data_IF_922347844430
#
_entry.id   IF_922347844430
#
_cell.length_a   1.000
_cell.length_b   1.000
_cell.length_c   1.000
_cell.angle_alpha   90.00
_cell.angle_beta   90.00
_cell.angle_gamma   90.00
#
_symmetry.space_group_name_H-M   'P 1'
#
loop_
_entity.id
_entity.type
_entity.pdbx_description
1 polymer ?
#
# COMPACT_ATOMS: atom_id res chain seq x y z
N UNK A 1 -3.32 80.04 -53.64
CA UNK A 1 -4.50 79.53 -52.83
C UNK A 1 -4.43 77.95 -52.22
N UNK A 2 -4.72 78.55 -50.79
CA UNK A 2 -5.65 78.85 -50.22
C UNK A 2 -5.44 79.15 -48.61
N UNK A 3 -6.14 79.96 -47.82
CA UNK A 3 -5.59 80.27 -46.51
C UNK A 3 -6.42 78.89 -45.43
N UNK A 4 -6.82 79.43 -44.98
CA UNK A 4 -6.95 78.86 -43.17
C UNK A 4 -8.49 78.09 -42.81
N UNK A 5 -8.74 78.35 -41.76
CA UNK A 5 -8.04 77.45 -39.82
C UNK A 5 -8.41 76.39 -39.49
N UNK A 6 -8.01 75.73 -38.11
CA UNK A 6 -8.55 74.92 -37.28
C UNK A 6 -8.15 75.05 -36.29
N UNK A 7 -8.13 76.52 -35.53
CA UNK A 7 -7.57 76.15 -34.34
C UNK A 7 -8.80 76.19 -33.19
N UNK A 8 -8.37 74.89 -32.15
CA UNK A 8 -9.32 75.35 -30.67
C UNK A 8 -8.47 75.08 -29.64
N UNK A 9 -8.39 75.81 -28.88
CA UNK A 9 -7.92 75.96 -27.69
C UNK A 9 -8.75 75.21 -26.74
N UNK A 10 -7.97 74.96 -25.06
CA UNK A 10 -7.73 74.91 -24.33
C UNK A 10 -7.54 74.06 -22.73
N UNK A 11 -6.82 73.70 -22.19
CA UNK A 11 -6.91 73.63 -20.85
C UNK A 11 -6.05 73.05 -20.35
N UNK A 12 -5.23 74.03 -19.88
CA UNK A 12 -3.90 73.47 -18.83
C UNK A 12 -4.48 72.70 -17.50
N UNK A 13 -4.19 71.89 -16.76
CA UNK A 13 -4.17 71.18 -15.53
C UNK A 13 -3.08 70.41 -15.12
N UNK A 14 -2.14 71.10 -14.30
CA UNK A 14 -1.06 69.82 -13.23
C UNK A 14 -1.89 68.94 -12.99
N UNK A 15 -1.53 67.94 -13.54
CA UNK A 15 -1.94 67.11 -12.07
C UNK A 15 -0.71 66.07 -11.28
N UNK A 16 -1.02 66.46 -10.15
CA UNK A 16 0.45 66.44 -9.06
C UNK A 16 0.56 64.99 -8.60
N UNK A 17 2.10 64.34 -8.43
CA UNK A 17 2.76 63.89 -7.73
C UNK A 17 2.00 63.28 -6.54
N UNK A 18 0.97 61.95 -7.26
CA UNK A 18 0.78 61.08 -5.97
C UNK A 18 1.57 59.89 -5.32
N UNK A 19 2.02 60.40 -4.15
CA UNK A 19 2.93 59.14 -3.27
C UNK A 19 2.04 58.19 -2.68
N UNK A 20 2.11 57.01 -3.75
CA UNK A 20 1.30 56.33 -3.90
C UNK A 20 2.31 54.84 -2.42
N UNK A 21 1.43 55.23 -1.10
CA UNK A 21 1.77 54.74 0.11
C UNK A 21 1.94 53.06 0.19
N UNK A 22 2.70 52.10 0.40
CA UNK A 22 2.74 50.80 0.08
C UNK A 22 1.17 49.98 1.25
N UNK A 23 0.52 48.91 1.01
CA UNK A 23 -0.58 48.61 1.35
C UNK A 23 0.45 48.08 3.09
N UNK A 24 -0.64 47.92 4.18
CA UNK A 24 0.03 47.22 5.55
C UNK A 24 0.35 46.35 5.29
N UNK A 25 1.36 45.73 5.86
CA UNK A 25 1.88 44.51 6.14
C UNK A 25 0.98 43.72 7.40
N UNK A 26 0.06 43.05 6.90
CA UNK A 26 -0.73 42.08 7.68
C UNK A 26 -0.30 40.91 8.48
N UNK A 27 0.47 41.10 9.83
CA UNK A 27 0.90 40.34 10.44
C UNK A 27 0.07 39.10 10.87
N UNK A 28 -0.21 37.96 9.93
CA UNK A 28 -0.44 36.56 10.30
C UNK A 28 -0.24 35.95 11.95
N UNK A 29 -0.94 36.38 12.74
CA UNK A 29 -1.01 35.90 14.13
C UNK A 29 -1.21 33.95 13.68
N UNK A 30 0.08 33.01 14.41
CA UNK A 30 -0.39 31.93 13.75
C UNK A 30 -0.66 31.31 15.26
N UNK A 31 -1.85 31.55 15.25
CA UNK A 31 -2.53 30.87 16.01
C UNK A 31 -3.84 29.80 16.02
N UNK A 32 -4.07 28.47 16.29
CA UNK A 32 -4.71 27.21 16.60
C UNK A 32 -3.89 26.56 15.21
N UNK A 33 -2.93 26.03 15.58
CA UNK A 33 -2.93 24.52 15.50
C UNK A 33 -3.79 23.88 16.36
N UNK A 34 -4.83 23.89 15.46
CA UNK A 34 -6.32 22.81 16.37
C UNK A 34 -6.08 21.57 15.35
N UNK A 35 -5.76 20.54 16.00
CA UNK A 35 -5.80 19.09 15.22
C UNK A 35 -7.32 18.43 15.26
N UNK A 36 -7.74 18.75 13.66
CA UNK A 36 -8.61 18.38 13.40
C UNK A 36 -8.53 16.46 13.07
N UNK A 37 -8.69 15.75 14.50
CA UNK A 37 -8.82 14.72 14.84
C UNK A 37 -10.43 14.40 14.35
N UNK A 38 -11.03 14.45 13.16
CA UNK A 38 -12.10 14.18 12.79
C UNK A 38 -11.73 12.56 11.24
N UNK A 39 -11.39 11.90 12.27
CA UNK A 39 -11.59 10.32 11.55
C UNK A 39 -12.48 10.06 11.16
N UNK A 40 -13.32 10.88 10.68
CA UNK A 40 -15.24 9.92 10.11
C UNK A 40 -14.49 9.06 8.99
N UNK A 41 -14.66 7.89 9.68
CA UNK A 41 -15.04 6.72 9.10
C UNK A 41 -14.92 6.86 7.36
N UNK A 42 -14.46 7.46 6.51
CA UNK A 42 -14.75 7.21 5.18
C UNK A 42 -15.53 5.36 4.66
N UNK A 43 -16.79 5.57 4.29
CA UNK A 43 -17.16 4.55 4.30
C UNK A 43 -16.44 3.88 2.83
N UNK A 44 -15.28 2.86 2.85
CA UNK A 44 -15.11 2.13 1.77
C UNK A 44 -15.37 2.34 0.62
N UNK A 45 -15.45 3.16 -0.92
CA UNK A 45 -15.89 3.02 -1.75
C UNK A 45 -15.77 1.88 -2.38
N UNK A 46 -16.66 1.10 -2.83
CA UNK A 46 -16.16 0.22 -3.86
C UNK A 46 -15.60 0.91 -5.32
N UNK A 47 -14.68 -0.15 -5.49
CA UNK A 47 -13.97 0.16 -6.94
C UNK A 47 -13.89 -0.41 -8.01
N UNK A 48 -15.05 -1.72 -8.12
CA UNK A 48 -15.56 -2.28 -9.02
C UNK A 48 -16.66 -2.82 -8.24
N UNK A 49 -17.70 -3.23 -9.43
CA UNK A 49 -18.99 -3.67 -9.08
C UNK A 49 -18.95 -5.04 -10.19
N UNK A 50 -19.55 -6.36 -9.70
CA UNK A 50 -20.04 -7.17 -10.57
C UNK A 50 -20.63 -8.20 -10.04
N UNK A 51 -20.15 -9.78 -10.72
CA UNK A 51 -20.78 -11.11 -10.01
C UNK A 51 -19.51 -12.02 -9.74
N UNK A 52 -19.90 -12.56 -9.08
CA UNK A 52 -19.01 -13.91 -8.84
C UNK A 52 -19.86 -14.98 -9.55
N UNK A 53 -19.18 -15.45 -10.02
CA UNK A 53 -19.68 -16.65 -11.50
C UNK A 53 -19.14 -17.99 -11.43
N UNK A 54 -20.04 -19.06 -10.67
CA UNK A 54 -19.09 -20.38 -10.81
C UNK A 54 -20.26 -21.21 -11.05
N UNK A 55 -19.98 -22.48 -12.76
CA UNK A 55 -20.89 -23.07 -13.29
C UNK A 55 -22.27 -22.21 -13.35
N UNK A 56 -23.56 -22.80 -12.56
CA UNK A 56 -25.06 -22.21 -12.94
C UNK A 56 -25.39 -20.45 -11.41
N UNK A 57 -24.20 -20.43 -10.87
CA UNK A 57 -24.40 -19.81 -9.87
C UNK A 57 -23.57 -18.27 -10.15
N UNK A 58 -24.90 -16.91 -10.11
CA UNK A 58 -23.87 -15.86 -10.08
C UNK A 58 -24.44 -15.05 -8.86
N UNK A 59 -23.60 -14.61 -7.98
CA UNK A 59 -23.76 -13.65 -7.08
C UNK A 59 -23.10 -12.18 -7.18
N UNK A 60 -23.81 -11.24 -7.15
CA UNK A 60 -23.46 -9.60 -7.34
C UNK A 60 -22.96 -8.91 -5.94
N UNK A 61 -21.66 -8.61 -6.45
CA UNK A 61 -20.78 -8.42 -5.27
C UNK A 61 -20.01 -7.21 -5.50
N UNK A 62 -19.46 -6.45 -4.44
CA UNK A 62 -18.78 -5.08 -4.72
C UNK A 62 -17.26 -5.52 -4.54
N UNK A 63 -16.11 -4.93 -4.77
CA UNK A 63 -14.37 -4.96 -5.05
C UNK A 63 -14.18 -3.56 -4.09
N UNK A 64 -13.38 -3.94 -3.11
CA UNK A 64 -12.97 -3.00 -1.99
C UNK A 64 -10.78 -3.19 -2.03
N UNK A 65 -10.22 -2.01 -2.08
CA UNK A 65 -8.99 -2.46 -1.66
C UNK A 65 -8.90 -2.82 -0.19
N UNK A 66 -7.89 -3.89 0.34
CA UNK A 66 -7.71 -4.36 1.39
C UNK A 66 -6.71 -3.70 1.82
N UNK A 67 -6.02 -3.22 1.28
CA UNK A 67 -4.54 -2.20 1.85
C UNK A 67 -4.37 -0.68 1.43
N UNK A 68 -4.04 0.00 2.65
CA UNK A 68 -3.87 1.76 2.66
C UNK A 68 -2.02 1.69 2.32
N UNK A 69 -2.09 2.55 1.79
CA UNK A 69 -0.35 3.23 2.03
C UNK A 69 -0.75 4.39 2.84
N UNK A 70 0.45 4.15 4.00
CA UNK A 70 0.32 5.29 5.15
C UNK A 70 2.04 6.25 4.96
N UNK A 71 2.24 6.00 3.62
CA UNK A 71 3.95 6.17 3.24
C UNK A 71 4.08 8.00 3.49
N UNK A 72 4.55 8.45 3.55
CA UNK A 72 5.20 10.07 4.17
C UNK A 72 5.01 10.68 2.27
N UNK A 73 4.36 10.80 1.75
CA UNK A 73 4.54 11.98 0.61
C UNK A 73 4.90 13.12 0.72
N UNK A 74 6.21 12.63 -0.30
CA UNK A 74 7.21 14.53 -0.29
C UNK A 74 6.30 14.91 -2.02
N UNK A 75 6.28 16.49 -1.63
CA UNK A 75 6.05 16.92 -2.62
C UNK A 75 7.25 17.69 -3.82
N UNK A 76 7.44 17.50 -5.02
CA UNK A 76 8.34 18.09 -5.22
C UNK A 76 8.29 19.55 -5.10
N UNK A 77 9.45 20.20 -4.78
CA UNK A 77 9.82 21.61 -4.59
C UNK A 77 10.67 22.52 -5.21
N UNK A 78 10.39 23.37 -6.10
CA UNK A 78 11.52 24.05 -6.82
C UNK A 78 12.78 24.56 -5.90
N UNK A 79 14.11 24.19 -5.82
CA UNK A 79 14.89 24.22 -5.26
C UNK A 79 15.57 26.16 -4.86
N UNK A 80 15.26 26.78 -5.66
CA UNK A 80 15.49 27.91 -5.70
C UNK A 80 14.53 29.01 -4.65
N UNK A 81 13.13 28.57 -4.73
CA UNK A 81 11.78 28.91 -4.35
C UNK A 81 11.12 28.34 -3.30
N UNK A 82 11.35 27.22 -3.06
CA UNK A 82 10.74 26.26 -2.21
C UNK A 82 9.23 25.81 -2.64
N UNK A 83 8.83 26.37 -4.02
CA UNK A 83 6.99 26.44 -4.22
C UNK A 83 7.15 24.55 -4.79
N UNK A 84 5.98 24.96 -4.65
CA UNK A 84 5.34 23.20 -5.21
C UNK A 84 5.64 23.01 -6.45
N UNK A 85 6.01 21.92 -7.06
CA UNK A 85 5.74 22.38 -8.89
C UNK A 85 4.78 21.13 -8.95
N UNK A 86 3.76 21.66 -10.07
CA UNK A 86 2.73 21.16 -10.84
C UNK A 86 3.48 20.12 -11.78
N UNK A 87 2.86 19.01 -12.02
CA UNK A 87 3.13 18.32 -13.39
C UNK A 87 1.88 18.08 -14.24
N UNK A 88 2.37 19.04 -15.67
CA UNK A 88 1.53 19.55 -16.62
C UNK A 88 1.34 18.00 -17.69
N UNK A 89 0.05 18.05 -18.24
CA UNK A 89 0.63 16.97 -19.57
C UNK A 89 0.49 17.95 -21.07
N UNK A 90 2.16 17.67 -21.70
CA UNK A 90 2.09 18.95 -22.77
C UNK A 90 2.24 18.22 -24.06
N UNK A 91 0.96 19.05 -25.10
CA UNK A 91 1.13 17.98 -26.26
C UNK A 91 2.17 19.14 -26.97
N UNK A 92 3.18 18.08 -27.64
CA UNK A 92 4.59 18.81 -28.25
C UNK A 92 3.92 19.27 -29.60
N UNK A 93 2.88 19.41 -30.41
CA UNK A 93 2.31 19.56 -31.59
C UNK A 93 1.51 20.62 -31.79
N UNK A 94 0.99 20.75 -30.55
CA UNK A 94 -0.16 22.08 -30.17
C UNK A 94 0.41 23.18 -29.26
N UNK A 95 1.97 22.75 -28.52
CA UNK A 95 2.57 23.40 -27.63
C UNK A 95 1.75 24.09 -26.62
N UNK A 96 1.10 23.05 -25.70
CA UNK A 96 -0.20 24.03 -24.90
C UNK A 96 -0.19 22.60 -24.23
N UNK A 97 -0.51 22.88 -22.75
CA UNK A 97 -1.32 21.89 -21.53
C UNK A 97 -2.73 21.20 -22.37
N UNK A 98 -2.36 19.80 -22.15
CA UNK A 98 -4.00 19.19 -22.36
C UNK A 98 -4.75 18.74 -21.15
N UNK A 99 -5.91 19.40 -20.83
CA UNK A 99 -6.47 18.67 -19.99
C UNK A 99 -6.86 17.40 -19.99
N UNK A 100 -7.08 16.43 -18.65
CA UNK A 100 -7.45 15.21 -18.57
C UNK A 100 -8.20 14.51 -19.21
N UNK A 101 -9.62 15.34 -20.00
CA UNK A 101 -10.52 14.88 -20.94
C UNK A 101 -10.29 14.89 -21.91
N UNK A 102 -9.27 15.58 -22.43
CA UNK A 102 -9.31 15.06 -23.87
C UNK A 102 -7.47 14.57 -23.88
N UNK A 103 -7.08 13.85 -22.91
CA UNK A 103 -6.42 12.62 -22.91
C UNK A 103 -7.06 10.72 -23.12
N UNK A 104 -6.47 10.47 -24.37
CA UNK A 104 -6.95 9.12 -24.50
C UNK A 104 -5.53 7.87 -24.38
N UNK A 105 -6.11 6.81 -23.91
CA UNK A 105 -4.95 5.65 -24.28
C UNK A 105 -4.92 5.62 -25.60
N UNK A 106 -3.34 5.19 -26.04
CA UNK A 106 -3.13 4.55 -27.51
C UNK A 106 -1.90 3.33 -27.43
N UNK A 107 -2.36 2.59 -28.21
CA UNK A 107 -1.55 1.50 -28.43
C UNK A 107 -0.26 1.52 -29.77
N UNK A 108 0.30 1.42 -29.18
CA UNK A 108 1.57 2.03 -30.34
C UNK A 108 1.62 0.49 -31.52
N UNK A 109 1.40 0.05 -32.25
CA UNK A 109 1.20 -0.87 -33.25
C UNK A 109 2.71 -0.44 -34.22
N UNK A 110 3.10 -0.05 -34.52
CA UNK A 110 4.13 0.54 -35.20
C UNK A 110 4.89 2.00 -34.40
N UNK A 111 6.63 2.19 -34.80
CA UNK A 111 7.01 2.61 -33.82
C UNK A 111 6.47 4.10 -34.38
N UNK A 112 6.12 4.82 -33.47
CA UNK A 112 5.64 6.70 -33.35
C UNK A 112 3.88 6.60 -34.14
N UNK A 113 3.43 5.56 -33.98
CA UNK A 113 1.95 5.41 -34.84
C UNK A 113 1.27 4.35 -33.68
N UNK A 114 0.21 5.16 -33.02
CA UNK A 114 -0.77 4.70 -31.95
C UNK A 114 -2.34 4.77 -32.56
N UNK A 115 -2.79 3.73 -31.95
CA UNK A 115 -4.39 3.80 -32.57
C UNK A 115 -5.29 3.87 -30.90
N UNK A 116 -5.90 5.00 -30.76
CA UNK A 116 -6.60 4.99 -29.75
C UNK A 116 -7.24 4.04 -29.20
N UNK A 117 -7.22 3.31 -27.78
CA UNK A 117 -8.52 2.41 -27.61
C UNK A 117 -9.11 3.35 -26.40
N UNK A 118 -10.62 3.43 -26.89
CA UNK A 118 -11.63 3.60 -25.93
C UNK A 118 -11.74 2.90 -25.10
N UNK A 119 -12.61 3.25 -23.74
CA UNK A 119 -13.50 2.41 -22.89
C UNK A 119 -14.47 1.15 -23.52
N UNK A 120 -15.07 2.05 -24.55
CA UNK A 120 -15.89 1.42 -24.96
C UNK A 120 -15.53 -0.02 -26.09
N UNK A 121 -14.61 -0.16 -26.67
CA UNK A 121 -13.24 -0.87 -27.40
C UNK A 121 -13.23 -2.22 -26.19
N UNK A 122 -12.87 -1.71 -25.12
CA UNK A 122 -12.48 -2.62 -24.04
C UNK A 122 -13.47 -3.36 -23.58
N UNK A 123 -14.88 -2.81 -23.51
CA UNK A 123 -15.88 -3.55 -22.75
C UNK A 123 -16.75 -4.53 -23.55
N UNK A 124 -16.29 -4.26 -25.34
CA UNK A 124 -16.74 -5.37 -26.14
C UNK A 124 -15.50 -6.56 -26.20
N UNK A 125 -14.81 -6.12 -25.54
CA UNK A 125 -13.61 -7.85 -25.11
C UNK A 125 -14.03 -8.90 -25.02
N UNK A 126 -13.97 -10.00 -26.30
CA UNK A 126 -14.44 -11.33 -26.27
C UNK A 126 -14.22 -12.40 -25.23
N UNK A 127 -13.83 -11.53 -23.70
CA UNK A 127 -13.71 -12.69 -22.49
C UNK A 127 -14.63 -12.47 -21.89
N UNK A 128 -15.40 -13.85 -20.22
CA UNK A 128 -16.27 -14.13 -19.97
C UNK A 128 -15.94 -12.95 -18.22
N UNK A 129 -14.81 -12.57 -18.34
CA UNK A 129 -14.50 -11.67 -16.97
C UNK A 129 -15.05 -10.26 -17.22
N UNK A 130 -15.36 -9.82 -18.00
CA UNK A 130 -16.41 -8.16 -18.53
C UNK A 130 -16.87 -8.34 -17.11
N UNK A 131 -16.88 -7.64 -15.87
CA UNK A 131 -17.59 -7.56 -14.52
C UNK A 131 -17.93 -8.61 -14.09
N UNK A 132 -17.29 -9.90 -14.36
CA UNK A 132 -17.26 -11.11 -13.75
C UNK A 132 -15.79 -11.88 -12.62
N UNK A 133 -16.20 -12.40 -11.71
CA UNK A 133 -15.45 -13.59 -11.25
C UNK A 133 -15.67 -14.94 -11.48
N UNK A 134 -14.91 -14.97 -12.85
CA UNK A 134 -15.00 -16.34 -13.01
C UNK A 134 -14.30 -17.13 -12.51
N UNK A 135 -14.95 -18.29 -11.56
CA UNK A 135 -13.97 -18.98 -10.62
C UNK A 135 -13.77 -20.32 -11.74
N UNK A 136 -12.92 -21.24 -11.66
CA UNK A 136 -12.41 -22.19 -12.72
C UNK A 136 -12.33 -23.16 -11.65
N UNK A 137 -11.63 -23.42 -10.94
CA UNK A 137 -11.19 -24.11 -9.49
C UNK A 137 -11.20 -23.83 -8.25
N UNK A 138 -11.02 -25.08 -7.77
CA UNK A 138 -11.07 -24.69 -6.02
C UNK A 138 -9.83 -25.29 -5.68
N UNK A 139 -8.55 -25.02 -4.92
CA UNK A 139 -7.31 -25.28 -5.11
C UNK A 139 -7.12 -24.76 -3.31
N UNK A 140 -5.78 -25.85 -2.45
CA UNK A 140 -5.86 -25.30 -1.51
C UNK A 140 -4.89 -24.35 -1.30
N UNK A 141 -5.09 -23.67 -0.22
CA UNK A 141 -3.93 -22.56 -0.09
C UNK A 141 -2.53 -23.08 -0.26
N UNK A 142 -1.94 -24.27 0.25
CA UNK A 142 -0.75 -24.24 0.55
C UNK A 142 -0.22 -24.40 -0.75
N UNK A 143 -0.98 -24.73 -2.22
CA UNK A 143 -0.42 -25.44 -3.36
C UNK A 143 -0.37 -23.85 -4.28
N UNK A 144 -0.56 -22.57 -3.47
CA UNK A 144 -0.19 -21.46 -3.88
C UNK A 144 0.80 -21.35 -3.45
N UNK A 145 1.95 -20.74 -4.40
CA UNK A 145 3.25 -20.31 -3.74
C UNK A 145 3.42 -18.45 -3.21
N UNK A 146 3.42 -18.11 -2.04
CA UNK A 146 3.57 -16.88 -1.92
C UNK A 146 3.73 -15.54 -3.13
N UNK A 147 4.62 -16.11 -4.57
CA UNK A 147 5.42 -15.51 -5.44
C UNK A 147 4.20 -15.32 -6.34
N UNK A 148 2.96 -15.81 -6.12
CA UNK A 148 2.09 -15.95 -7.15
C UNK A 148 1.31 -14.66 -6.53
N UNK A 149 1.43 -13.65 -5.26
CA UNK A 149 0.45 -13.22 -4.89
C UNK A 149 0.36 -11.20 -5.67
N UNK A 150 -0.11 -10.58 -5.62
CA UNK A 150 0.47 -9.14 -6.20
C UNK A 150 -0.78 -8.18 -5.25
N UNK A 151 -1.53 -8.29 -5.24
CA UNK A 151 -2.60 -7.25 -4.75
C UNK A 151 -4.12 -7.51 -3.93
N UNK A 152 -3.98 -7.41 -2.33
CA UNK A 152 -5.14 -7.79 -2.35
C UNK A 152 -6.26 -6.65 -1.72
N UNK A 153 -7.70 -7.70 -1.99
CA UNK A 153 -9.27 -6.83 -2.33
C UNK A 153 -9.78 -7.32 -1.40
N UNK A 154 -11.03 -6.91 -0.77
CA UNK A 154 -12.01 -7.47 0.07
C UNK A 154 -13.03 -7.33 -1.41
N UNK A 155 -13.82 -8.63 -1.40
CA UNK A 155 -15.20 -8.83 -1.87
C UNK A 155 -15.95 -8.73 -1.00
N UNK A 156 -17.35 -8.23 -0.95
CA UNK A 156 -18.76 -8.10 -0.37
C UNK A 156 -19.74 -8.24 -0.94
N UNK A 157 -21.23 -8.95 -0.69
CA UNK A 157 -22.22 -8.71 -1.04
C UNK A 157 -23.01 -7.79 -1.65
N UNK A 158 -23.41 -7.78 -2.64
CA UNK A 158 -24.59 -6.46 -2.89
C UNK A 158 -25.79 -7.27 -2.46
N UNK A 159 -26.67 -6.05 -2.27
CA UNK A 159 -28.09 -6.34 -1.29
C UNK A 159 -28.54 -7.52 -1.63
N UNK A 160 -28.61 -8.35 -2.92
CA UNK A 160 -29.04 -8.92 -3.53
C UNK A 160 -29.06 -9.91 -3.66
N UNK A 161 -27.35 -10.67 -3.31
CA UNK A 161 -26.29 -11.34 -3.04
C UNK A 161 -26.39 -11.79 -1.86
N UNK A 162 -26.63 -11.39 -0.37
CA UNK A 162 -26.36 -11.84 0.62
C UNK A 162 -26.28 -13.39 1.25
N UNK A 163 -27.85 -14.33 0.54
CA UNK A 163 -27.39 -15.88 1.29
C UNK A 163 -26.09 -16.26 0.56
N UNK A 164 -26.58 -16.08 -0.81
CA UNK A 164 -25.47 -16.74 -1.54
C UNK A 164 -24.07 -16.79 -1.25
N UNK A 165 -23.71 -15.29 -0.94
CA UNK A 165 -22.71 -15.07 -0.54
C UNK A 165 -22.04 -15.88 0.51
N UNK A 166 -23.19 -15.90 1.82
CA UNK A 166 -22.64 -16.63 2.89
C UNK A 166 -22.62 -17.87 2.64
N UNK A 167 -23.34 -18.28 1.93
CA UNK A 167 -23.32 -19.94 1.53
C UNK A 167 -21.91 -19.88 1.07
N UNK A 168 -21.40 -19.56 0.02
CA UNK A 168 -19.66 -19.38 -0.62
C UNK A 168 -18.76 -19.43 0.51
N UNK A 169 -18.81 -18.40 1.22
CA UNK A 169 -17.63 -18.18 2.01
C UNK A 169 -18.22 -19.01 3.30
N UNK A 170 -18.70 -19.64 3.65
CA UNK A 170 -18.85 -21.03 4.88
C UNK A 170 -18.54 -22.51 3.91
N UNK A 171 -18.89 -22.37 2.57
CA UNK A 171 -18.52 -23.67 1.65
C UNK A 171 -17.00 -23.69 1.46
N UNK A 172 -16.21 -22.94 1.49
CA UNK A 172 -14.83 -22.74 1.14
C UNK A 172 -14.15 -22.97 2.58
N UNK A 173 -14.69 -22.18 3.56
CA UNK A 173 -14.09 -22.40 4.97
C UNK A 173 -14.27 -23.45 5.96
N UNK A 174 -15.64 -24.70 5.40
CA UNK A 174 -15.82 -25.89 5.47
C UNK A 174 -14.77 -26.91 5.06
N UNK A 175 -14.33 -25.97 4.01
CA UNK A 175 -13.97 -27.29 2.96
C UNK A 175 -12.14 -26.95 2.89
N UNK A 176 -12.15 -25.76 3.76
CA UNK A 176 -10.39 -25.30 3.62
C UNK A 176 -9.58 -25.20 2.20
N UNK A 177 -10.75 -24.73 1.27
CA UNK A 177 -10.07 -24.36 -0.74
C UNK A 177 -10.10 -23.13 -0.19
N UNK A 178 -9.83 -22.43 -1.56
CA UNK A 178 -9.62 -21.28 -2.17
C UNK A 178 -10.22 -21.01 -3.38
N UNK A 179 -10.86 -20.31 -4.32
CA UNK A 179 -11.23 -20.39 -5.60
C UNK A 179 -10.42 -19.78 -6.24
N UNK A 180 -9.93 -20.73 -7.80
CA UNK A 180 -8.98 -19.66 -8.45
C UNK A 180 -9.95 -19.29 -9.13
N UNK A 181 -9.98 -17.86 -9.90
CA UNK A 181 -10.59 -17.73 -11.21
C UNK A 181 -10.09 -16.24 -11.93
N UNK A 182 -10.91 -15.45 -12.48
CA UNK A 182 -10.22 -14.57 -13.73
C UNK A 182 -11.15 -13.46 -13.12
N UNK A 183 -10.72 -12.47 -13.02
CA UNK A 183 -11.39 -11.06 -12.81
C UNK A 183 -10.71 -10.29 -14.11
N UNK A 184 -11.62 -9.03 -14.92
CA UNK A 184 -11.34 -8.05 -15.80
C UNK A 184 -11.38 -6.89 -14.66
N UNK A 185 -10.08 -6.17 -14.25
CA UNK A 185 -9.92 -5.26 -13.40
C UNK A 185 -9.50 -3.64 -13.72
N UNK A 186 -10.28 -2.67 -14.39
CA UNK A 186 -9.80 -1.43 -15.34
C UNK A 186 -9.57 -2.74 -16.87
N UNK A 187 -8.11 -2.44 -17.05
CA UNK A 187 -7.32 -2.77 -18.21
C UNK A 187 -6.74 -4.09 -18.02
N UNK A 188 -7.01 -4.06 -17.28
CA UNK A 188 -6.30 -6.17 -17.74
C UNK A 188 -6.70 -7.29 -17.18
N UNK A 189 -7.11 -8.07 -17.71
CA UNK A 189 -7.72 -9.31 -16.86
C UNK A 189 -6.84 -9.91 -16.21
N UNK A 190 -6.74 -10.32 -14.73
CA UNK A 190 -5.73 -10.99 -13.52
C UNK A 190 -6.75 -12.12 -13.19
N UNK A 191 -5.39 -12.92 -13.11
CA UNK A 191 -5.64 -14.33 -12.53
C UNK A 191 -5.98 -13.70 -10.74
N UNK A 192 -6.82 -14.67 -10.34
CA UNK A 192 -6.86 -14.18 -9.12
C UNK A 192 -7.20 -15.49 -7.66
N UNK A 193 -6.73 -15.34 -6.54
CA UNK A 193 -6.98 -16.73 -5.69
C UNK A 193 -8.06 -15.72 -5.03
N UNK A 194 -9.61 -16.10 -4.40
CA UNK A 194 -10.55 -15.91 -3.66
C UNK A 194 -10.54 -16.70 -2.29
N UNK A 195 -10.37 -16.37 -1.19
CA UNK A 195 -10.56 -17.54 -0.41
C UNK A 195 -11.77 -16.50 1.09
N UNK A 196 -12.09 -17.54 2.09
CA UNK A 196 -12.84 -16.49 3.08
C UNK A 196 -11.58 -16.21 4.07
N UNK A 197 -12.09 -14.91 4.26
CA UNK A 197 -11.51 -14.28 5.32
C UNK A 197 -12.25 -13.26 6.63
N UNK A 198 -12.52 -13.36 7.38
CA UNK A 198 -13.51 -12.96 8.48
C UNK A 198 -14.49 -12.73 7.81
N UNK A 199 -15.55 -12.06 7.63
CA UNK A 199 -16.73 -11.79 7.22
C UNK A 199 -16.96 -11.63 5.68
N UNK A 200 -16.33 -11.51 5.21
CA UNK A 200 -16.14 -11.12 3.90
C UNK A 200 -15.20 -12.16 3.01
N UNK A 201 -14.97 -12.12 1.75
CA UNK A 201 -14.07 -12.95 0.87
C UNK A 201 -12.87 -11.98 0.48
N UNK A 202 -11.76 -12.22 0.85
CA UNK A 202 -10.02 -12.03 0.48
C UNK A 202 -10.67 -12.14 -1.31
N UNK A 203 -9.78 -11.35 -1.99
CA UNK A 203 -9.81 -11.83 -3.24
C UNK A 203 -7.79 -11.26 -3.53
N UNK A 204 -7.02 -11.72 -4.00
CA UNK A 204 -5.28 -11.34 -4.25
C UNK A 204 -5.71 -12.00 -5.75
N UNK A 205 -5.02 -10.41 -6.60
CA UNK A 205 -4.60 -10.79 -8.03
C UNK A 205 -3.66 -11.48 -8.06
N UNK A 206 -3.16 -12.21 -8.59
CA UNK A 206 -1.90 -13.11 -9.11
C UNK A 206 -1.16 -12.96 -10.31
N UNK A 207 0.19 -13.01 -10.01
CA UNK A 207 0.72 -13.42 -11.50
C UNK A 207 0.70 -14.50 -12.48
N UNK A 208 0.68 -14.65 -13.68
CA UNK A 208 0.58 -15.70 -14.33
C UNK A 208 1.98 -16.25 -14.46
N UNK A 209 1.65 -17.50 -14.33
CA UNK A 209 3.62 -18.37 -14.39
C UNK A 209 4.54 -17.72 -15.60
N UNK A 210 4.09 -17.21 -16.37
CA UNK A 210 5.17 -16.64 -17.43
C UNK A 210 5.66 -15.07 -17.05
N UNK A 211 4.73 -14.58 -16.07
CA UNK A 211 5.78 -13.17 -15.41
C UNK A 211 6.49 -13.95 -14.39
N UNK A 212 6.43 -14.65 -13.99
CA UNK A 212 8.10 -15.60 -12.98
C UNK A 212 8.87 -15.22 -13.74
N UNK A 213 10.15 -14.65 -13.18
CA UNK A 213 11.21 -15.01 -13.66
C UNK A 213 12.20 -16.35 -13.32
N UNK A 214 12.68 -16.73 -13.88
CA UNK A 214 13.21 -17.81 -13.83
C UNK A 214 14.62 -17.38 -12.59
N UNK A 215 14.99 -18.64 -11.50
CA UNK A 215 16.37 -18.88 -10.62
C UNK A 215 17.43 -18.77 -11.61
N UNK A 216 17.27 -19.82 -12.72
CA UNK A 216 18.96 -20.21 -13.36
C UNK A 216 20.21 -19.30 -13.39
N UNK A 217 19.89 -18.23 -13.52
CA UNK A 217 20.72 -17.46 -14.09
C UNK A 217 21.10 -16.47 -12.42
N UNK A 218 20.74 -16.84 -11.39
CA UNK A 218 20.83 -16.38 -10.09
C UNK A 218 20.94 -17.26 -8.80
N UNK A 219 20.56 -18.46 -9.16
CA UNK A 219 21.07 -19.73 -8.36
C UNK A 219 22.67 -19.94 -7.75
N UNK A 220 22.45 -20.50 -6.75
CA UNK A 220 24.15 -20.17 -5.89
C UNK A 220 24.47 -22.19 -6.54
N UNK A 221 24.15 -22.72 -7.33
CA UNK A 221 24.45 -23.80 -7.17
C UNK A 221 25.34 -24.40 -6.57
N UNK A 222 25.88 -25.45 -5.91
CA UNK A 222 27.52 -25.89 -5.84
C UNK A 222 28.20 -26.09 -4.96
N UNK A 223 27.85 -25.15 -3.75
CA UNK A 223 28.18 -25.18 -2.29
C UNK A 223 27.82 -26.61 -1.79
N UNK A 224 29.25 -26.89 -0.88
CA UNK A 224 29.17 -28.23 -0.07
C UNK A 224 28.97 -27.60 1.54
N UNK A 225 27.87 -28.55 1.96
CA UNK A 225 27.30 -28.18 2.97
C UNK A 225 27.69 -29.18 3.90
N UNK A 226 28.50 -28.69 4.87
CA UNK A 226 28.55 -30.25 6.04
C UNK A 226 27.70 -30.38 6.77
N UNK A 227 27.59 -31.75 7.28
CA UNK A 227 26.23 -32.14 8.24
C UNK A 227 26.15 -31.40 9.18
N UNK A 228 27.62 -30.93 9.90
CA UNK A 228 28.09 -30.05 11.58
C UNK A 228 27.39 -28.76 11.19
N UNK A 229 27.64 -28.14 9.91
CA UNK A 229 27.50 -26.53 9.89
C UNK A 229 25.82 -26.35 9.60
N UNK A 230 25.05 -27.42 9.11
CA UNK A 230 23.69 -27.35 8.70
C UNK A 230 23.04 -27.94 10.12
N UNK A 231 23.53 -28.87 10.78
CA UNK A 231 23.00 -29.01 12.16
C UNK A 231 22.87 -27.79 12.76
N UNK A 232 24.27 -27.21 13.24
CA UNK A 232 24.19 -25.62 13.88
C UNK A 232 22.97 -24.74 13.44
N UNK A 233 23.36 -24.49 12.29
CA UNK A 233 22.39 -23.72 11.09
C UNK A 233 20.79 -23.90 11.82
N UNK A 234 20.25 -25.05 11.75
CA UNK A 234 19.14 -25.80 12.41
C UNK A 234 18.77 -25.38 13.52
N UNK A 235 19.59 -25.45 14.32
CA UNK A 235 19.22 -24.90 15.67
C UNK A 235 19.50 -23.57 16.02
N UNK A 236 20.35 -22.99 15.65
CA UNK A 236 19.90 -21.64 15.16
C UNK A 236 18.34 -20.73 15.02
N UNK A 237 18.18 -21.19 13.73
CA UNK A 237 16.93 -21.08 13.57
C UNK A 237 15.70 -21.57 14.47
N UNK A 238 15.72 -22.90 14.93
CA UNK A 238 14.72 -23.27 15.83
C UNK A 238 14.77 -22.50 17.48
N UNK A 239 15.82 -21.68 17.74
CA UNK A 239 15.89 -20.92 18.96
C UNK A 239 15.46 -19.50 18.47
N UNK A 240 15.13 -18.80 17.33
CA UNK A 240 15.29 -17.66 16.87
C UNK A 240 13.81 -17.96 15.94
N UNK A 241 13.06 -18.83 16.02
CA UNK A 241 11.77 -19.40 15.43
C UNK A 241 10.72 -18.90 16.77
N UNK A 242 9.44 -18.33 16.37
CA UNK A 242 8.63 -17.15 17.38
C UNK A 242 7.24 -17.29 16.43
N UNK A 243 6.22 -17.25 16.46
CA UNK A 243 4.97 -17.12 16.21
C UNK A 243 4.71 -15.83 15.66
N UNK A 244 4.66 -15.77 14.43
CA UNK A 244 4.65 -14.20 13.70
C UNK A 244 2.91 -14.05 13.98
N UNK A 245 3.36 -12.31 14.92
CA UNK A 245 2.60 -11.58 15.05
C UNK A 245 2.80 -10.13 14.14
N UNK A 246 1.85 -9.74 13.61
CA UNK A 246 1.73 -8.44 12.88
C UNK A 246 1.89 -7.25 13.53
N UNK A 247 1.13 -6.86 15.03
CA UNK A 247 1.55 -5.67 15.75
C UNK A 247 2.86 -5.71 16.37
N UNK A 248 3.66 -6.68 16.16
CA UNK A 248 4.77 -6.71 17.09
C UNK A 248 6.17 -5.63 16.13
N UNK A 249 6.03 -5.51 14.43
CA UNK A 249 6.68 -5.22 13.69
C UNK A 249 6.34 -4.29 13.42
N UNK A 250 6.71 -3.03 13.88
CA UNK A 250 6.41 -1.42 13.33
C UNK A 250 7.34 -0.65 12.29
N UNK A 251 7.32 0.13 11.12
CA UNK A 251 7.80 0.88 10.71
C UNK A 251 8.60 1.72 10.88
N UNK A 252 9.64 1.54 11.39
CA UNK A 252 10.69 2.54 12.20
C UNK A 252 11.65 3.15 11.08
N UNK A 253 11.53 3.09 9.42
CA UNK A 253 11.97 4.23 9.07
C UNK A 253 11.14 5.43 9.14
N UNK A 254 9.29 5.13 8.88
CA UNK A 254 8.91 5.82 8.59
C UNK A 254 8.36 7.15 10.30
N UNK A 255 8.63 6.16 11.20
CA UNK A 255 8.89 6.92 12.47
C UNK A 255 9.99 7.69 12.50
N UNK A 256 10.90 7.00 12.02
CA UNK A 256 12.74 8.21 11.87
C UNK A 256 12.46 9.34 11.36
N UNK A 257 11.58 9.13 10.13
CA UNK A 257 11.42 10.02 9.36
C UNK A 257 10.43 10.80 9.49
N UNK A 258 9.52 10.83 10.20
CA UNK A 258 8.60 11.51 10.93
C UNK A 258 10.10 12.54 12.20
N UNK A 259 10.46 12.29 12.78
CA UNK A 259 11.73 12.45 13.73
C UNK A 259 12.15 13.70 12.92
N UNK A 260 12.67 13.00 11.85
CA UNK A 260 13.89 13.95 11.19
C UNK A 260 13.22 15.51 10.17
N UNK A 261 11.58 15.18 10.31
CA UNK A 261 10.86 16.21 9.58
C UNK A 261 10.32 17.16 10.53
N UNK A 262 10.06 16.96 11.91
CA UNK A 262 10.00 17.31 13.09
C UNK A 262 11.05 18.48 13.63
N UNK A 263 12.37 17.67 13.44
CA UNK A 263 13.51 18.36 13.89
C UNK A 263 13.72 19.80 12.75
N UNK A 264 13.25 19.47 11.97
CA UNK A 264 13.79 20.44 10.57
C UNK A 264 12.71 21.68 10.99
N UNK A 265 11.50 21.46 11.69
CA UNK A 265 10.63 22.38 11.14
C UNK A 265 10.62 22.99 12.63
N UNK A 266 11.49 22.51 13.57
CA UNK A 266 12.02 22.89 14.77
C UNK A 266 12.88 23.76 14.92
N UNK A 267 13.83 23.71 13.87
CA UNK A 267 15.14 23.69 13.63
C UNK A 267 16.09 23.15 14.49
N UNK A 268 15.64 22.19 14.83
CA UNK A 268 16.35 21.21 16.14
C UNK A 268 17.52 20.43 15.16
N UNK A 269 18.60 20.11 15.65
CA UNK A 269 19.65 18.87 15.64
C UNK A 269 18.92 17.82 14.53
N UNK A 270 19.42 17.07 13.86
CA UNK A 270 18.82 15.73 13.42
C UNK A 270 19.08 15.09 14.21
N UNK A 271 17.84 13.97 14.69
CA UNK A 271 18.15 12.70 15.41
C UNK A 271 19.66 11.79 14.96
N UNK A 272 20.53 11.32 15.69
CA UNK A 272 21.73 10.77 16.07
C UNK A 272 21.31 9.21 15.48
N UNK A 273 21.50 8.28 14.64
CA UNK A 273 21.67 7.09 14.32
C UNK A 273 22.21 6.21 15.40
N UNK A 274 21.56 5.25 15.75
CA UNK A 274 21.98 4.62 16.88
C UNK A 274 23.32 3.62 16.44
N UNK A 275 24.20 3.95 17.00
CA UNK A 275 25.64 3.02 16.90
C UNK A 275 25.73 1.39 17.22
N UNK A 276 25.49 0.85 16.17
CA UNK A 276 25.63 -0.40 16.38
C UNK A 276 27.15 -0.82 16.66
N UNK A 277 27.15 -1.75 17.67
CA UNK A 277 28.83 -2.40 18.25
C UNK A 277 28.63 -3.33 17.49
N UNK A 278 29.34 -3.38 16.27
CA UNK A 278 29.84 -4.18 15.26
C UNK A 278 30.67 -5.15 15.98
N UNK A 279 30.30 -6.76 15.72
CA UNK A 279 31.14 -7.40 16.13
C UNK A 279 31.81 -8.03 14.62
N UNK A 280 32.94 -8.03 14.25
CA UNK A 280 33.52 -8.05 13.38
C UNK A 280 33.65 -10.10 13.30
N UNK A 281 32.52 -10.93 12.34
CA UNK A 281 32.63 -12.11 12.63
C UNK A 281 33.66 -12.91 11.28
N UNK A 282 34.71 -13.23 11.59
CA UNK A 282 35.43 -13.36 10.06
C UNK A 282 34.92 -14.81 9.76
N UNK A 283 34.58 -15.95 10.93
CA UNK A 283 34.25 -17.33 10.73
C UNK A 283 32.57 -17.40 10.86
N UNK A 284 32.09 -18.12 10.15
CA UNK A 284 30.97 -18.71 10.42
C UNK A 284 30.38 -19.71 11.51
N UNK A 285 31.29 -20.39 11.49
CA UNK A 285 31.25 -20.97 13.08
C UNK A 285 31.49 -20.30 14.25
N UNK A 286 31.98 -19.50 14.55
CA UNK A 286 32.25 -18.72 15.57
C UNK A 286 30.87 -17.52 15.89
N UNK A 287 30.28 -17.21 14.37
CA UNK A 287 29.34 -16.57 14.23
C UNK A 287 27.88 -17.47 14.91
N UNK A 288 27.83 -18.52 14.56
CA UNK A 288 26.52 -19.24 14.87
C UNK A 288 27.14 -19.10 16.36
N UNK A 289 27.95 -20.42 17.00
CA UNK A 289 28.14 -20.20 18.01
C UNK A 289 27.64 -18.94 19.20
N UNK A 290 28.37 -18.01 18.95
CA UNK A 290 28.42 -17.04 19.50
C UNK A 290 26.55 -16.36 19.71
N UNK A 291 25.76 -16.74 18.68
CA UNK A 291 24.47 -16.51 18.51
C UNK A 291 23.46 -17.15 19.29
N UNK A 292 24.11 -18.85 19.16
CA UNK A 292 23.38 -20.09 20.20
C UNK A 292 23.31 -19.45 21.91
N UNK A 293 24.73 -19.07 22.00
CA UNK A 293 24.79 -18.36 23.47
C UNK A 293 24.56 -17.30 24.23
N UNK A 294 24.06 -16.50 23.07
CA UNK A 294 23.55 -15.00 23.20
C UNK A 294 22.02 -15.32 23.86
N UNK A 295 21.78 -16.38 22.79
CA UNK A 295 20.34 -16.38 22.97
C UNK A 295 19.66 -17.29 23.98
N UNK A 296 20.53 -18.51 24.64
CA UNK A 296 20.34 -19.10 25.99
C UNK A 296 20.36 -18.43 27.07
N UNK A 297 21.85 -17.31 27.02
CA UNK A 297 21.67 -15.91 28.19
C UNK A 297 20.43 -15.47 28.47
N UNK A 298 19.59 -14.93 27.16
CA UNK A 298 18.80 -14.18 26.92
C UNK A 298 17.10 -15.09 27.90
N UNK A 299 16.87 -15.87 27.68
CA UNK A 299 15.64 -17.06 27.84
C UNK A 299 16.20 -17.40 28.80
N UNK A 300 16.95 -16.94 29.86
CA UNK A 300 17.11 -17.61 31.23
C UNK A 300 16.41 -16.16 32.83
N UNK A 301 16.30 -15.18 32.23
CA UNK A 301 15.30 -14.54 32.76
C UNK A 301 14.08 -13.67 32.68
N UNK A 302 13.33 -14.57 32.03
CA UNK A 302 12.07 -14.45 32.07
C UNK A 302 11.05 -15.61 32.37
N UNK A 303 11.27 -16.97 32.49
CA UNK A 303 10.86 -17.78 33.18
C UNK A 303 11.09 -17.85 35.18
N UNK A 304 11.60 -16.92 35.64
CA UNK A 304 11.93 -16.74 37.01
C UNK A 304 10.84 -15.98 37.91
N UNK A 305 9.89 -15.65 37.16
CA UNK A 305 8.41 -14.77 37.87
C UNK A 305 7.40 -15.25 37.74
N UNK A 306 7.11 -16.35 37.32
CA UNK A 306 5.41 -16.83 36.91
C UNK A 306 5.81 -17.99 37.85
N UNK A 307 6.02 -18.65 39.09
CA UNK A 307 6.26 -19.47 40.33
C UNK A 307 6.10 -19.40 41.21
N UNK A 308 5.30 -17.99 41.93
CA UNK A 308 5.67 -17.80 43.52
C UNK A 308 4.66 -16.91 43.83
N UNK A 309 3.40 -17.03 43.55
CA UNK A 309 2.15 -16.93 43.81
C UNK A 309 1.24 -17.73 43.71
N UNK A 310 0.14 -18.73 44.23
CA UNK A 310 0.58 -19.10 45.24
C UNK A 310 -0.17 -20.11 45.96
N UNK A 311 0.68 -21.03 47.19
CA UNK A 311 -0.29 -21.88 47.51
C UNK A 311 -0.30 -21.96 48.98
N UNK A 312 -1.57 -21.49 49.78
CA UNK A 312 -2.22 -21.67 51.13
C UNK A 312 -3.36 -20.95 50.89
N UNK A 313 -4.75 -21.40 51.54
CA UNK A 313 -4.92 -22.56 52.31
C UNK A 313 -6.37 -22.60 52.53
N UNK A 314 -6.65 -24.35 52.22
CA UNK A 314 -7.39 -24.58 53.00
C UNK A 314 -8.42 -24.10 53.70
N UNK A 315 -10.13 -24.75 53.71
CA UNK A 315 -11.03 -26.03 54.24
C UNK A 315 -11.41 -24.86 55.55
N UNK A 316 -12.85 -24.05 55.16
CA UNK A 316 -14.24 -24.74 56.02
C UNK A 316 -15.57 -23.88 55.16
N UNK A 317 -16.87 -24.72 55.30
CA UNK A 317 -17.67 -25.54 56.54
C UNK A 317 -18.50 -25.46 55.68
N UNK A 318 -19.08 -27.21 55.57
CA UNK A 318 -20.76 -27.19 55.63
C UNK A 318 -21.52 -26.36 56.72
N UNK A 319 -22.71 -25.95 55.78
CA UNK A 319 -24.35 -26.41 56.59
C UNK A 319 -25.13 -25.23 55.71
N UNK A 320 -26.61 -25.98 55.56
CA UNK A 320 -28.36 -25.86 55.29
C UNK A 320 -28.25 -24.60 55.23
N UNK A 321 -29.46 -24.77 54.10
CA UNK A 321 -30.91 -25.06 54.49
C UNK A 321 -31.39 -25.08 53.09
#
# INVERSE_FOLDING_TARGET
MEGPPGARAESTEAAAAGASTPPPIVIFSVSGMAERTSKAARTPRAIWRGTISFGMVSIPVNLYTATESHDVRFHLLHRRDGVRLKNVRWCPKDERAVPWDDVVRGFEYTKGKYLPVSEEDLDHLPVKSVHTVDISDFVKLEEVDPIYYDKAYYLAPDEAGVKAFALLRQALQQTGRAAVAKVAIRDKENLCLVRPYEDVLSMETMFYANEIRSTQDIAADGAKVSPKELQMAVSLIENLSDSFDPERYRDEYQAALKQVIKAKVEGAPLPEAPTEKGGRVVDLMEALRASVEQTRKKGGATQRKASSAGRRTAQRRRKTA
#
